data_IF_188792176477
#
_entry.id   IF_188792176477
#
_cell.length_a   1.000
_cell.length_b   1.000
_cell.length_c   1.000
_cell.angle_alpha   90.00
_cell.angle_beta   90.00
_cell.angle_gamma   90.00
#
_symmetry.space_group_name_H-M   'P 1'
#
loop_
_entity.id
_entity.type
_entity.pdbx_description
1 polymer ?
#
# COMPACT_ATOMS: atom_id res chain seq x y z
N UNK A 1 1.40 -24.21 -19.08
CA UNK A 1 0.55 -22.97 -19.65
C UNK A 1 -0.16 -22.67 -18.99
N UNK A 2 0.21 -20.93 -18.40
CA UNK A 2 -0.61 -19.96 -17.84
C UNK A 2 -0.79 -18.82 -18.44
N UNK A 3 -1.85 -18.42 -18.68
CA UNK A 3 -2.57 -17.45 -19.81
C UNK A 3 -1.95 -16.19 -20.18
N UNK A 4 -1.22 -15.95 -21.36
CA UNK A 4 -0.69 -15.00 -21.81
C UNK A 4 -1.68 -14.00 -22.18
N UNK A 5 -2.97 -14.17 -22.01
CA UNK A 5 -3.73 -12.95 -22.73
C UNK A 5 -4.29 -11.83 -21.80
N UNK A 6 -4.31 -12.05 -20.37
CA UNK A 6 -4.71 -10.72 -19.51
C UNK A 6 -3.79 -9.46 -18.99
N UNK A 7 -2.96 -9.67 -19.35
CA UNK A 7 -1.36 -8.55 -19.45
C UNK A 7 -1.64 -7.51 -20.23
N UNK A 8 -1.87 -7.39 -21.38
CA UNK A 8 -2.20 -6.47 -22.12
C UNK A 8 -3.34 -5.42 -21.92
N UNK A 9 -4.43 -5.89 -21.33
CA UNK A 9 -5.25 -4.82 -20.27
C UNK A 9 -5.07 -4.61 -19.11
N UNK A 10 -4.19 -5.29 -18.43
CA UNK A 10 -3.89 -4.26 -16.91
C UNK A 10 -2.67 -3.82 -17.27
N UNK A 11 -1.79 -3.53 -18.12
CA UNK A 11 -1.06 -2.48 -18.39
C UNK A 11 -2.18 -1.71 -18.37
N UNK A 12 -2.86 -1.63 -19.94
CA UNK A 12 -3.50 -0.70 -19.86
C UNK A 12 -4.25 0.17 -18.80
N UNK A 13 -4.64 -0.44 -17.97
CA UNK A 13 -5.61 -0.28 -16.37
C UNK A 13 -4.59 0.86 -15.94
N UNK A 14 -3.28 -0.06 -15.36
CA UNK A 14 -2.21 0.56 -14.73
C UNK A 14 -2.12 1.66 -14.73
N UNK A 15 -2.11 2.04 -16.81
CA UNK A 15 -1.52 3.24 -16.92
C UNK A 15 -2.15 4.32 -17.11
N UNK A 16 -3.94 3.68 -17.09
CA UNK A 16 -5.29 4.97 -16.85
C UNK A 16 -5.09 5.50 -15.19
N UNK A 17 -4.98 4.43 -14.29
CA UNK A 17 -4.73 4.82 -12.92
C UNK A 17 -3.42 6.04 -12.84
N UNK A 18 -2.18 5.33 -13.41
CA UNK A 18 -0.90 6.43 -13.18
C UNK A 18 -1.12 7.89 -13.95
N UNK A 19 -1.96 7.55 -14.89
CA UNK A 19 -2.58 8.95 -15.81
C UNK A 19 -3.53 9.93 -15.16
N UNK A 20 -4.42 8.93 -14.18
CA UNK A 20 -5.08 9.89 -13.31
C UNK A 20 -4.74 10.53 -12.24
N UNK A 21 -3.79 9.45 -11.81
CA UNK A 21 -2.78 10.31 -10.37
C UNK A 21 -1.75 11.47 -10.94
N UNK A 22 -1.47 11.46 -11.96
CA UNK A 22 -0.60 12.76 -12.53
C UNK A 22 -1.71 13.68 -12.68
N UNK A 23 -3.12 13.75 -13.31
CA UNK A 23 -3.79 14.74 -13.19
C UNK A 23 -4.20 15.33 -11.84
N UNK A 24 -3.99 14.49 -11.02
CA UNK A 24 -4.59 15.26 -9.42
C UNK A 24 -3.57 16.14 -9.06
N UNK A 25 -2.29 15.56 -9.06
CA UNK A 25 -1.48 16.16 -8.71
C UNK A 25 -1.00 17.17 -9.36
N UNK A 26 -1.24 17.64 -10.93
CA UNK A 26 -1.23 18.87 -11.61
C UNK A 26 -2.53 19.69 -11.49
N UNK A 27 -3.48 19.01 -10.83
CA UNK A 27 -4.72 19.60 -10.77
C UNK A 27 -4.27 20.94 -9.48
N UNK A 28 -5.19 22.59 -9.76
CA UNK A 28 -5.21 23.16 -9.07
C UNK A 28 -6.48 23.09 -7.94
N UNK A 29 -5.84 23.22 -6.76
CA UNK A 29 -6.93 22.48 -5.60
C UNK A 29 -8.51 22.93 -5.63
N UNK A 30 -9.19 21.82 -5.60
CA UNK A 30 -10.78 21.92 -5.68
C UNK A 30 -11.46 21.27 -6.30
N UNK A 31 -10.45 20.90 -7.70
CA UNK A 31 -10.83 20.34 -9.03
C UNK A 31 -10.54 18.71 -9.06
N UNK A 32 -9.86 18.32 -7.65
CA UNK A 32 -9.91 16.74 -7.43
C UNK A 32 -10.83 16.10 -7.67
N UNK A 33 -12.07 16.48 -7.34
CA UNK A 33 -13.37 15.73 -7.56
C UNK A 33 -14.33 15.35 -8.99
N UNK A 34 -14.05 16.50 -9.54
CA UNK A 34 -14.27 17.22 -10.63
C UNK A 34 -13.46 15.54 -11.91
N UNK A 35 -12.09 15.53 -11.38
CA UNK A 35 -10.79 14.79 -11.69
C UNK A 35 -11.37 13.30 -11.49
N UNK A 36 -11.44 13.04 -10.40
CA UNK A 36 -12.09 11.77 -9.92
C UNK A 36 -13.47 11.34 -10.67
N UNK A 37 -14.22 12.17 -10.59
CA UNK A 37 -15.49 12.12 -11.57
C UNK A 37 -15.29 11.73 -12.46
N UNK A 38 -14.50 12.52 -13.80
CA UNK A 38 -14.19 12.02 -14.89
C UNK A 38 -14.41 10.70 -15.06
N UNK A 39 -13.70 9.85 -14.61
CA UNK A 39 -13.53 8.24 -14.79
C UNK A 39 -13.71 7.40 -13.39
N UNK A 40 -15.01 7.77 -13.40
CA UNK A 40 -15.79 6.86 -12.37
C UNK A 40 -15.23 5.22 -12.05
N UNK A 41 -14.89 5.02 -12.93
CA UNK A 41 -14.99 3.09 -13.52
C UNK A 41 -13.55 2.87 -12.88
N UNK A 42 -12.41 3.38 -12.63
CA UNK A 42 -11.10 3.44 -12.30
C UNK A 42 -11.23 3.56 -10.64
N UNK A 43 -12.17 4.39 -9.72
CA UNK A 43 -12.59 4.77 -8.88
C UNK A 43 -12.76 3.30 -8.14
N UNK A 44 -11.66 2.46 -7.94
CA UNK A 44 -11.75 1.03 -7.04
C UNK A 44 -10.73 0.79 -6.08
N UNK A 45 -10.73 -0.21 -5.12
CA UNK A 45 -9.75 -0.60 -4.74
C UNK A 45 -7.92 -1.04 -4.97
N UNK A 46 -8.22 -1.30 -6.57
CA UNK A 46 -7.24 -1.16 -7.01
C UNK A 46 -6.29 0.32 -7.00
N UNK A 47 -7.06 1.54 -7.85
CA UNK A 47 -6.89 2.70 -7.61
C UNK A 47 -6.52 3.12 -6.73
N UNK A 48 -6.77 2.82 -5.27
CA UNK A 48 -6.53 3.23 -4.36
C UNK A 48 -5.30 2.66 -3.83
N UNK A 49 -4.78 1.39 -4.00
CA UNK A 49 -3.74 0.77 -3.93
C UNK A 49 -2.14 1.78 -4.66
N UNK A 50 -2.68 2.39 -6.13
CA UNK A 50 -2.24 3.03 -6.98
C UNK A 50 -1.71 3.76 -6.51
N UNK A 51 -2.96 4.83 -5.75
CA UNK A 51 -2.38 5.89 -5.06
C UNK A 51 -1.57 5.76 -4.00
N UNK A 52 -1.75 4.93 -2.92
CA UNK A 52 -0.45 4.35 -2.17
C UNK A 52 0.58 4.62 -2.37
N UNK A 53 0.79 3.53 -3.45
CA UNK A 53 1.99 3.13 -4.14
C UNK A 53 2.91 4.36 -4.55
N UNK A 54 2.50 5.52 -5.18
CA UNK A 54 2.62 6.35 -5.76
C UNK A 54 3.11 8.02 -4.37
N UNK A 55 2.12 7.73 -3.23
CA UNK A 55 2.31 8.14 -2.41
C UNK A 55 3.93 7.69 -1.39
N UNK A 56 4.15 6.78 -1.85
CA UNK A 56 5.23 6.00 -1.21
C UNK A 56 6.26 6.33 -2.05
N UNK A 57 6.37 6.56 -3.02
CA UNK A 57 7.13 7.26 -4.05
C UNK A 57 7.56 8.55 -3.66
N UNK A 58 6.59 9.16 -3.80
CA UNK A 58 7.02 10.61 -3.05
C UNK A 58 7.42 10.97 -1.96
N UNK A 59 6.61 9.91 -0.81
CA UNK A 59 7.95 10.28 0.22
C UNK A 59 9.13 10.12 0.22
N UNK A 60 10.26 9.48 -0.10
CA UNK A 60 11.28 9.34 -0.66
C UNK A 60 11.47 10.19 -1.92
N UNK A 61 10.76 11.08 -2.37
CA UNK A 61 11.51 11.40 -3.67
C UNK A 61 11.24 13.19 -3.13
N UNK A 62 11.78 13.60 -2.17
CA UNK A 62 11.73 15.23 -1.92
C UNK A 62 10.46 15.98 -2.11
N UNK A 63 9.30 14.96 -2.37
CA UNK A 63 7.66 15.77 -2.32
C UNK A 63 6.75 15.17 -1.53
N UNK A 64 7.19 15.74 -0.26
CA UNK A 64 6.40 15.11 1.18
C UNK A 64 4.55 15.22 1.06
N UNK A 65 4.49 16.45 0.12
CA UNK A 65 3.35 17.12 0.23
C UNK A 65 2.24 16.41 -0.95
N UNK A 66 2.88 15.96 -2.11
CA UNK A 66 2.23 15.03 -2.82
C UNK A 66 2.05 13.81 -2.05
N UNK A 67 3.14 13.03 -1.48
CA UNK A 67 2.29 11.71 -0.39
C UNK A 67 0.97 11.79 0.58
N UNK A 68 1.54 13.40 1.17
CA UNK A 68 0.26 13.24 2.25
C UNK A 68 -1.27 13.68 1.40
N UNK A 69 -0.92 14.28 0.12
CA UNK A 69 -2.43 14.35 -0.95
C UNK A 69 -2.83 12.82 -1.02
N UNK A 70 -1.90 12.48 -1.35
CA UNK A 70 -2.50 10.81 -1.93
C UNK A 70 -2.57 9.86 -1.20
N UNK A 71 -2.22 10.34 0.02
CA UNK A 71 -2.88 9.40 1.38
C UNK A 71 -4.40 10.09 1.14
N UNK A 72 -4.67 11.19 1.49
CA UNK A 72 -5.76 11.86 2.06
C UNK A 72 -6.68 11.40 0.76
N UNK A 73 -6.77 11.66 -0.47
CA UNK A 73 -7.60 11.22 -1.29
C UNK A 73 -7.77 9.66 -1.63
N UNK A 74 -6.82 8.70 -0.80
CA UNK A 74 -6.96 7.26 -0.97
C UNK A 74 -7.60 6.95 -0.06
N UNK A 75 -7.80 7.44 1.30
CA UNK A 75 -8.24 7.47 2.73
C UNK A 75 -9.77 7.83 2.33
N UNK A 76 -10.44 9.03 1.79
CA UNK A 76 -11.69 9.69 1.19
C UNK A 76 -12.17 8.78 0.27
N UNK A 77 -11.26 7.78 -1.01
CA UNK A 77 -12.08 7.20 -1.85
C UNK A 77 -12.51 5.36 -1.04
N UNK A 78 -11.38 4.99 -0.11
CA UNK A 78 -11.61 4.09 0.34
C UNK A 78 -12.96 3.91 1.38
N UNK A 79 -12.86 5.20 2.39
CA UNK A 79 -14.41 5.43 2.63
C UNK A 79 -15.53 5.22 1.68
N UNK A 80 -15.42 6.31 0.68
CA UNK A 80 -16.62 5.91 -0.22
C UNK A 80 -16.99 4.65 -0.63
N UNK A 81 -15.78 3.54 -0.75
CA UNK A 81 -16.09 2.00 -1.75
C UNK A 81 -16.64 1.42 -0.45
N UNK A 82 -16.34 1.85 1.23
CA UNK A 82 -16.87 0.44 1.81
C UNK A 82 -15.76 -0.46 2.40
N UNK A 83 -14.29 0.14 1.76
CA UNK A 83 -13.08 -0.45 2.01
C UNK A 83 -12.15 -0.45 3.41
N UNK A 84 -13.03 0.26 4.21
CA UNK A 84 -12.60 0.14 5.32
C UNK A 84 -13.70 -0.87 6.29
N UNK A 85 -13.42 -2.03 6.81
CA UNK A 85 -13.88 -2.62 7.68
C UNK A 85 -14.38 -1.87 9.05
N UNK A 86 -15.45 -2.17 9.10
CA UNK A 86 -15.97 -0.57 10.57
C UNK A 86 -15.23 -1.31 12.25
N UNK A 87 -14.91 -2.10 12.07
CA UNK A 87 -14.00 -2.96 13.03
C UNK A 87 -12.80 -3.30 13.39
N UNK A 88 -12.45 -2.21 12.57
CA UNK A 88 -10.40 -2.10 12.75
C UNK A 88 -9.60 -0.60 12.66
N UNK A 89 -10.66 0.47 13.68
CA UNK A 89 -10.12 1.28 13.92
C UNK A 89 -9.39 0.90 15.42
N UNK A 90 -8.56 0.04 15.25
CA UNK A 90 -7.41 0.08 16.40
C UNK A 90 -6.36 -0.99 15.42
N UNK A 91 -5.55 0.35 15.09
CA UNK A 91 -4.09 -0.05 14.76
C UNK A 91 -3.18 0.89 15.79
N UNK A 92 -2.47 0.34 16.99
CA UNK A 92 -1.44 0.57 17.05
C UNK A 92 -0.23 -0.12 16.73
N UNK A 93 0.38 0.76 15.65
CA UNK A 93 1.76 0.17 14.73
C UNK A 93 2.79 0.47 15.85
N UNK A 94 3.08 -0.57 17.11
CA UNK A 94 4.38 -0.63 17.03
C UNK A 94 4.32 -0.59 18.81
N UNK A 95 4.48 -2.27 18.73
CA UNK A 95 5.22 -2.89 19.84
C UNK A 95 5.69 -4.33 18.96
N UNK A 96 7.01 -4.49 18.97
CA UNK A 96 7.94 -4.56 19.33
C UNK A 96 7.82 -6.13 20.12
N UNK A 97 7.67 -7.32 19.45
CA UNK A 97 7.87 -8.06 20.12
C UNK A 97 8.81 -9.32 18.98
N UNK A 98 10.07 -8.76 19.02
CA UNK A 98 11.07 -10.09 18.54
C UNK A 98 10.96 -10.95 19.68
N UNK A 99 10.64 -12.83 19.44
CA UNK A 99 11.23 -12.85 20.44
C UNK A 99 12.44 -13.43 19.78
N UNK A 100 13.46 -12.60 20.23
CA UNK A 100 15.14 -13.22 20.97
C UNK A 100 14.71 -13.82 21.71
N UNK A 101 15.28 -15.41 22.20
CA UNK A 101 15.34 -16.49 23.12
C UNK A 101 14.74 -17.40 23.13
N UNK A 102 14.91 -18.71 22.24
CA UNK A 102 14.63 -20.04 22.68
C UNK A 102 16.05 -20.34 21.93
N UNK A 103 17.27 -21.12 23.46
CA UNK A 103 18.07 -21.14 23.77
C UNK A 103 17.84 -22.93 22.80
N UNK A 104 18.29 -23.45 22.08
CA UNK A 104 18.55 -24.52 21.31
C UNK A 104 19.42 -25.59 22.18
N UNK A 105 19.05 -26.69 22.86
CA UNK A 105 19.75 -27.52 23.05
C UNK A 105 21.25 -27.24 24.20
N UNK A 106 20.94 -27.63 25.55
CA UNK A 106 21.60 -28.02 26.10
C UNK A 106 22.59 -29.43 25.84
N UNK A 107 23.88 -29.17 25.56
CA UNK A 107 25.01 -30.47 24.86
C UNK A 107 25.54 -31.01 26.08
N UNK A 108 24.37 -31.86 26.65
CA UNK A 108 24.90 -32.47 27.73
C UNK A 108 26.14 -33.68 26.87
N UNK A 109 27.19 -33.77 26.83
CA UNK A 109 27.86 -34.42 26.74
C UNK A 109 28.33 -35.43 28.43
N UNK A 110 27.90 -36.71 28.67
CA UNK A 110 28.52 -37.22 29.67
C UNK A 110 29.66 -37.66 29.03
N UNK A 111 30.89 -37.28 29.53
CA UNK A 111 31.78 -38.55 30.34
C UNK A 111 33.09 -39.40 29.32
N UNK A 112 33.76 -38.69 29.03
CA UNK A 112 34.87 -38.79 29.01
C UNK A 112 35.92 -38.63 30.31
N UNK A 113 35.96 -39.75 31.04
CA UNK A 113 36.93 -39.95 31.99
C UNK A 113 37.65 -40.68 31.95
N UNK A 114 38.80 -39.71 31.37
CA UNK A 114 40.68 -40.58 31.30
C UNK A 114 40.76 -40.81 33.17
N UNK A 115 41.28 -42.32 32.86
CA UNK A 115 42.33 -42.68 33.71
C UNK A 115 42.85 -44.77 33.29
#
# INVERSE_FOLDING_TARGET
MTDSSNTSEKDSLQFRHLRLIDRLLQCPNGKEPEILNSEPDLLNGEFVQALMRAASYFAHHDNPDSAKFLVFIARELSHQLGLYPADQASAPSAAVDSPETEEVIANASPDLAQI
#
